data_IF_324660730809
#
_entry.id   IF_324660730809
#
_cell.length_a   1.000
_cell.length_b   1.000
_cell.length_c   1.000
_cell.angle_alpha   90.00
_cell.angle_beta   90.00
_cell.angle_gamma   90.00
#
_symmetry.space_group_name_H-M   'P 1'
#
loop_
_entity.id
_entity.type
_entity.pdbx_description
1 polymer ?
#
# COMPACT_ATOMS: atom_id res chain seq x y z
N UNK A 1 2.74 26.67 -14.62
CA UNK A 1 1.76 25.23 -14.40
C UNK A 1 0.49 25.74 -13.75
N UNK A 2 -0.83 25.21 -13.41
CA UNK A 2 -1.93 25.50 -12.71
C UNK A 2 -1.92 25.20 -11.47
N UNK A 3 -2.40 26.05 -10.84
CA UNK A 3 -2.29 26.02 -9.13
C UNK A 3 -2.66 24.90 -8.66
N UNK A 4 -3.96 24.13 -9.55
CA UNK A 4 -4.54 23.15 -9.07
C UNK A 4 -3.23 21.47 -9.34
N UNK A 5 -2.49 21.19 -10.29
CA UNK A 5 -1.13 20.87 -10.48
C UNK A 5 -0.07 20.95 -9.38
N UNK A 6 -0.25 21.88 -8.56
CA UNK A 6 0.56 22.21 -7.53
C UNK A 6 0.69 21.89 -6.42
N UNK A 7 -0.62 21.65 -6.21
CA UNK A 7 -1.62 21.38 -5.00
C UNK A 7 -2.00 19.98 -4.40
N UNK A 8 -2.22 19.08 -5.91
CA UNK A 8 -2.26 17.92 -5.97
C UNK A 8 -1.02 17.36 -5.88
N UNK A 9 0.10 16.97 -6.43
CA UNK A 9 1.51 16.90 -6.02
C UNK A 9 1.65 17.27 -4.58
N UNK A 10 1.85 18.23 -4.13
CA UNK A 10 2.22 18.38 -2.58
C UNK A 10 1.15 17.67 -2.18
N UNK A 11 0.07 17.75 -2.05
CA UNK A 11 -0.98 16.66 -1.27
C UNK A 11 -0.78 14.93 -1.63
N UNK A 12 -0.18 14.71 -2.63
CA UNK A 12 0.23 13.18 -2.63
C UNK A 12 1.83 12.80 -2.64
N UNK A 13 2.47 14.24 -2.54
CA UNK A 13 4.09 13.78 -1.93
C UNK A 13 4.00 13.91 -0.41
N UNK A 14 3.26 15.08 0.19
CA UNK A 14 3.35 14.85 1.74
C UNK A 14 2.33 14.49 2.48
N UNK A 15 0.92 13.85 1.94
CA UNK A 15 -0.04 13.65 2.94
C UNK A 15 0.00 12.21 3.36
N UNK A 16 0.65 12.56 4.45
CA UNK A 16 0.64 10.41 5.39
C UNK A 16 -0.52 9.73 4.63
N UNK A 17 -1.79 10.60 5.06
CA UNK A 17 -3.14 9.62 4.81
C UNK A 17 -3.21 9.40 3.22
N UNK A 18 -2.71 9.98 2.26
CA UNK A 18 -2.85 9.39 0.99
C UNK A 18 -1.69 8.85 1.02
N UNK A 19 -0.49 8.76 1.35
CA UNK A 19 0.21 7.61 1.03
C UNK A 19 0.05 6.28 1.84
N UNK A 20 0.02 6.11 3.21
CA UNK A 20 -0.62 5.05 4.12
C UNK A 20 -1.93 4.77 3.66
N UNK A 21 -2.72 5.66 3.18
CA UNK A 21 -4.11 4.43 2.57
C UNK A 21 -4.12 4.15 1.15
N UNK A 22 -3.61 4.65 -0.04
CA UNK A 22 -3.10 3.95 -0.81
C UNK A 22 -2.49 2.91 -0.60
N UNK A 23 -0.87 2.13 0.02
CA UNK A 23 -0.57 1.85 0.19
C UNK A 23 -1.65 0.35 1.39
N UNK A 24 -2.56 1.10 2.03
CA UNK A 24 -3.44 -0.20 2.35
C UNK A 24 -4.45 -0.76 1.97
N UNK A 25 -4.57 0.30 0.47
CA UNK A 25 -5.89 -0.20 -0.47
C UNK A 25 -5.14 -1.16 -1.50
N UNK A 26 -3.76 -0.99 -2.14
CA UNK A 26 -2.97 -1.83 -2.77
C UNK A 26 -3.09 -3.09 -1.84
N UNK A 27 -2.51 -2.96 -0.43
CA UNK A 27 -2.37 -4.24 0.05
C UNK A 27 -3.26 -5.31 0.04
N UNK A 28 -4.90 -4.62 0.55
CA UNK A 28 -5.89 -5.41 0.68
C UNK A 28 -6.37 -5.88 -1.07
N UNK A 29 -6.44 -4.98 -1.73
CA UNK A 29 -6.43 -5.65 -3.16
C UNK A 29 -5.70 -6.64 -3.24
N UNK A 30 -4.61 -6.83 -2.84
CA UNK A 30 -3.26 -7.89 -3.17
C UNK A 30 -3.91 -9.19 -2.47
N UNK A 31 -4.19 -8.88 -1.23
CA UNK A 31 -5.26 -10.17 -0.27
C UNK A 31 -6.22 -10.15 -0.88
N UNK A 32 -7.24 -9.76 -1.47
CA UNK A 32 -8.60 -10.21 -1.73
C UNK A 32 -8.45 -10.92 -2.86
N UNK A 33 -7.39 -10.32 -4.22
CA UNK A 33 -7.10 -10.93 -5.16
C UNK A 33 -6.13 -12.23 -5.14
N UNK A 34 -5.15 -12.95 -3.84
CA UNK A 34 -4.95 -13.96 -3.57
C UNK A 34 -6.19 -15.19 -2.47
N UNK A 35 -7.29 -14.57 -2.32
CA UNK A 35 -8.44 -15.16 -1.96
C UNK A 35 -8.66 -15.57 -3.09
N UNK A 36 -9.51 -14.45 -4.25
CA UNK A 36 -10.24 -15.18 -5.68
C UNK A 36 -9.63 -16.10 -6.30
N UNK A 37 -8.12 -16.01 -6.34
CA UNK A 37 -7.33 -17.13 -6.63
C UNK A 37 -7.19 -18.39 -5.87
N UNK A 38 -7.27 -17.90 -4.68
CA UNK A 38 -6.98 -19.72 -3.76
C UNK A 38 -8.79 -20.45 -4.26
N UNK A 39 -9.52 -19.63 -3.96
CA UNK A 39 -11.10 -19.89 -3.94
C UNK A 39 -11.78 -20.39 -5.66
N UNK A 40 -10.88 -19.26 -6.32
CA UNK A 40 -11.66 -19.85 -8.07
C UNK A 40 -11.04 -20.62 -8.45
N UNK A 41 -9.23 -20.53 -8.51
CA UNK A 41 -8.39 -21.01 -9.30
C UNK A 41 -7.35 -22.43 -8.50
N UNK A 42 -7.82 -22.71 -7.13
CA UNK A 42 -7.55 -23.79 -6.49
C UNK A 42 -5.89 -23.46 -6.27
N UNK A 43 -5.09 -22.69 -6.44
CA UNK A 43 -3.93 -22.45 -6.70
C UNK A 43 -3.21 -23.36 -5.45
N UNK A 44 -2.38 -24.00 -5.80
CA UNK A 44 -2.20 -24.90 -4.64
C UNK A 44 -0.73 -24.03 -3.78
N UNK A 45 -1.26 -24.26 -2.08
CA UNK A 45 -0.37 -23.46 -1.22
C UNK A 45 1.15 -23.85 -1.39
N UNK A 46 1.80 -23.09 -2.45
CA UNK A 46 3.36 -23.41 -2.41
C UNK A 46 4.08 -22.10 -2.10
N UNK A 47 5.19 -21.85 -2.14
CA UNK A 47 5.95 -21.38 -1.49
C UNK A 47 5.88 -20.22 -1.94
N UNK A 48 5.97 -19.96 -3.27
CA UNK A 48 5.83 -18.77 -4.03
C UNK A 48 3.96 -18.09 -4.14
N UNK A 49 3.12 -18.69 -3.92
CA UNK A 49 1.50 -17.98 -3.38
C UNK A 49 1.59 -17.80 -2.10
N UNK A 50 2.26 -18.73 -0.53
CA UNK A 50 2.99 -17.72 0.46
C UNK A 50 3.61 -16.48 0.62
N UNK A 51 4.55 -16.43 -0.51
CA UNK A 51 5.36 -15.25 -0.38
C UNK A 51 4.34 -13.89 -0.85
N UNK A 52 3.53 -14.21 -1.89
CA UNK A 52 2.86 -13.18 -2.79
C UNK A 52 1.98 -12.90 -1.36
N UNK A 53 1.29 -13.96 -0.06
CA UNK A 53 0.44 -13.65 0.71
C UNK A 53 0.98 -12.78 1.65
N UNK A 54 2.21 -13.01 2.22
CA UNK A 54 3.31 -12.71 3.37
C UNK A 54 3.65 -11.20 2.70
N UNK A 55 4.04 -10.81 1.32
CA UNK A 55 4.25 -9.73 0.62
C UNK A 55 3.16 -8.63 1.11
N UNK A 56 1.46 -9.14 0.62
CA UNK A 56 0.51 -8.26 0.83
C UNK A 56 0.50 -8.18 2.22
N UNK A 57 0.43 -8.80 3.16
CA UNK A 57 0.31 -8.56 4.48
C UNK A 57 1.65 -7.58 5.26
N UNK A 58 2.58 -7.97 4.63
CA UNK A 58 3.51 -6.71 4.62
C UNK A 58 3.01 -5.54 4.34
N UNK A 59 2.73 -5.21 3.18
CA UNK A 59 2.75 -4.28 2.63
C UNK A 59 1.38 -2.92 3.40
N UNK A 60 0.06 -3.74 3.35
CA UNK A 60 -0.64 -4.00 4.20
C UNK A 60 -0.46 -3.06 5.79
N UNK A 61 0.54 -3.93 5.87
CA UNK A 61 0.87 -3.39 8.03
C UNK A 61 1.98 -2.01 7.59
N UNK A 62 2.55 -2.01 6.64
CA UNK A 62 3.54 -0.59 6.49
C UNK A 62 2.57 0.34 6.09
N UNK A 63 1.52 0.19 5.21
CA UNK A 63 0.68 1.64 5.35
C UNK A 63 -0.10 1.63 6.70
N UNK A 64 -0.22 0.80 7.25
CA UNK A 64 -0.69 1.03 8.58
C UNK A 64 0.45 2.03 9.49
N UNK A 65 1.08 1.12 9.25
CA UNK A 65 2.32 2.09 10.02
C UNK A 65 2.40 3.69 9.60
N UNK A 66 2.47 4.00 8.26
CA UNK A 66 2.67 5.02 8.34
C UNK A 66 1.58 5.85 8.54
N UNK A 67 0.35 5.48 8.14
CA UNK A 67 -1.14 5.90 8.78
C UNK A 67 -0.65 6.76 10.54
N UNK A 68 -0.12 5.31 11.35
CA UNK A 68 0.00 5.84 12.76
C UNK A 68 0.88 6.54 13.17
N UNK A 69 2.14 6.16 12.28
CA UNK A 69 3.65 6.67 13.09
C UNK A 69 3.85 7.93 12.87
N UNK A 70 2.74 8.42 11.06
CA UNK A 70 3.10 9.42 10.22
C UNK A 70 4.74 9.71 9.72
N UNK A 71 5.39 8.73 9.64
CA UNK A 71 7.34 9.09 9.44
C UNK A 71 7.53 9.89 8.22
N UNK A 72 8.07 10.63 8.45
CA UNK A 72 8.19 12.16 7.67
C UNK A 72 9.72 11.77 7.14
N UNK A 73 10.40 10.42 6.64
CA UNK A 73 11.30 9.87 6.26
C UNK A 73 11.16 10.57 4.87
N UNK A 74 10.19 10.87 3.99
CA UNK A 74 9.88 11.47 2.99
C UNK A 74 10.16 12.98 2.88
N UNK A 75 9.95 13.63 3.48
CA UNK A 75 10.60 15.49 3.91
C UNK A 75 12.19 15.09 3.65
N UNK A 76 12.38 15.96 3.02
CA UNK A 76 13.82 16.47 2.56
C UNK A 76 14.25 17.02 3.78
N UNK A 77 15.19 17.23 4.54
CA UNK A 77 15.63 17.66 5.52
C UNK A 77 16.07 18.69 6.00
N UNK A 78 14.64 19.67 5.09
CA UNK A 78 14.97 21.11 4.56
C UNK A 78 13.85 21.81 4.36
#
# INVERSE_FOLDING_TARGET
MSEFGVKLMQFLNFSHLFKGGSVIIVGLLALLFSWWMKEKWQEPVKGGFLFFVGLSIFITLYGLFILLFKPNWWALPY
#
